data_IF_454521497468
#
_entry.id   IF_454521497468
#
_cell.length_a   1.000
_cell.length_b   1.000
_cell.length_c   1.000
_cell.angle_alpha   90.00
_cell.angle_beta   90.00
_cell.angle_gamma   90.00
#
_symmetry.space_group_name_H-M   'P 1'
#
loop_
_entity.id
_entity.type
_entity.pdbx_description
1 polymer ?
#
# COMPACT_ATOMS: atom_id res chain seq x y z
N UNK A 1 21.21 20.01 -14.64
CA UNK A 1 20.59 18.61 -15.44
C UNK A 1 20.35 17.77 -14.03
N UNK A 2 19.14 18.34 -13.45
CA UNK A 2 18.84 17.12 -11.87
C UNK A 2 18.00 16.31 -12.76
N UNK A 3 17.59 14.87 -12.96
CA UNK A 3 16.20 14.24 -13.47
C UNK A 3 16.23 12.88 -13.17
N UNK A 4 17.58 12.42 -12.42
CA UNK A 4 17.42 10.98 -11.95
C UNK A 4 17.29 10.45 -10.70
N UNK A 5 17.01 11.31 -9.95
CA UNK A 5 16.80 11.11 -8.22
C UNK A 5 15.49 10.81 -7.82
N UNK A 6 14.48 11.37 -8.55
CA UNK A 6 12.72 11.18 -8.63
C UNK A 6 12.39 10.07 -8.89
N UNK A 7 12.68 9.47 -10.16
CA UNK A 7 12.72 8.36 -10.92
C UNK A 7 12.40 6.69 -9.63
N UNK A 8 13.75 6.77 -8.76
CA UNK A 8 13.78 5.90 -7.96
C UNK A 8 13.28 5.26 -6.90
N UNK A 9 12.79 6.56 -6.15
CA UNK A 9 12.02 6.62 -5.44
C UNK A 9 10.65 6.54 -5.63
N UNK A 10 9.83 7.02 -6.82
CA UNK A 10 8.72 6.36 -7.47
C UNK A 10 8.96 5.06 -7.88
N UNK A 11 9.86 4.70 -8.69
CA UNK A 11 9.20 2.92 -8.94
C UNK A 11 9.72 2.22 -7.71
N UNK A 12 10.30 2.28 -6.62
CA UNK A 12 10.33 1.80 -5.28
C UNK A 12 8.92 2.13 -4.80
N UNK A 13 8.49 3.15 -4.75
CA UNK A 13 7.35 2.66 -4.28
C UNK A 13 5.85 2.63 -4.98
N UNK A 14 6.15 2.26 -6.01
CA UNK A 14 4.95 1.87 -6.57
C UNK A 14 5.36 0.18 -6.64
N UNK A 15 6.62 -0.24 -6.43
CA UNK A 15 6.69 -1.88 -5.83
C UNK A 15 6.33 -1.94 -4.76
N UNK A 16 6.53 -1.27 -3.94
CA UNK A 16 5.86 -1.45 -2.28
C UNK A 16 4.23 -1.60 -2.10
N UNK A 17 3.63 -0.45 -3.26
CA UNK A 17 2.45 -1.03 -2.99
C UNK A 17 1.70 -1.89 -3.69
N UNK A 18 2.47 -1.99 -4.85
CA UNK A 18 1.83 -3.66 -5.60
C UNK A 18 1.91 -4.48 -4.69
N UNK A 19 3.47 -4.76 -4.06
CA UNK A 19 3.39 -5.67 -3.06
C UNK A 19 2.34 -5.87 -1.60
N UNK A 20 1.84 -4.48 -1.36
CA UNK A 20 1.22 -4.40 -0.11
C UNK A 20 -0.09 -5.11 -0.70
N UNK A 21 -0.32 -4.67 -1.81
CA UNK A 21 -2.20 -5.52 -2.67
C UNK A 21 -2.07 -6.57 -2.84
N UNK A 22 -1.08 -6.88 -3.40
CA UNK A 22 -0.59 -8.77 -3.10
C UNK A 22 -0.97 -9.91 -2.15
N UNK A 23 -0.56 -8.86 -1.18
CA UNK A 23 -0.24 -9.33 0.04
C UNK A 23 -2.12 -9.36 1.05
N UNK A 24 -2.69 -8.23 0.54
CA UNK A 24 -4.30 -7.76 0.65
C UNK A 24 -5.12 -9.42 0.22
N UNK A 25 -4.70 -9.30 -1.09
CA UNK A 25 -5.56 -10.00 -2.24
C UNK A 25 -5.42 -11.75 -1.60
N UNK A 26 -4.37 -12.69 -1.43
CA UNK A 26 -3.99 -13.40 -1.00
C UNK A 26 -3.89 -13.68 0.74
N UNK A 27 -3.76 -12.81 1.55
CA UNK A 27 -4.37 -13.23 3.20
C UNK A 27 -5.50 -12.37 3.32
N UNK A 28 -5.70 -11.75 2.55
CA UNK A 28 -7.77 -10.87 3.27
C UNK A 28 -6.96 -9.78 4.23
N UNK A 29 -5.98 -9.75 4.86
CA UNK A 29 -5.55 -9.00 5.94
C UNK A 29 -4.48 -9.04 6.19
N UNK A 30 -3.67 -7.76 6.60
CA UNK A 30 -2.35 -7.35 7.35
C UNK A 30 -2.64 -6.29 8.17
N UNK A 31 -1.24 -6.44 9.25
CA UNK A 31 -1.47 -5.47 10.51
C UNK A 31 -0.06 -4.53 9.69
N UNK A 32 -0.86 -3.41 10.03
CA UNK A 32 0.62 -1.97 9.44
C UNK A 32 1.73 -2.52 9.98
N UNK A 33 1.78 -3.17 11.22
CA UNK A 33 3.42 -3.05 12.18
C UNK A 33 4.47 -4.02 11.05
N UNK A 34 3.43 -5.21 10.80
CA UNK A 34 3.99 -6.70 9.97
C UNK A 34 4.20 -5.88 8.70
N UNK A 35 3.40 -5.00 7.98
CA UNK A 35 3.64 -4.39 6.52
C UNK A 35 5.23 -3.72 7.20
N UNK A 36 5.10 -2.97 7.79
CA UNK A 36 6.07 -2.19 8.56
C UNK A 36 7.69 -2.93 8.73
N UNK A 37 7.34 -3.90 9.11
CA UNK A 37 8.63 -5.12 9.44
C UNK A 37 8.91 -5.61 7.83
N UNK A 38 8.16 -6.23 7.24
CA UNK A 38 8.44 -6.83 5.74
C UNK A 38 9.03 -6.17 5.01
N UNK A 39 8.75 -4.71 4.89
CA UNK A 39 8.80 -3.83 4.11
C UNK A 39 10.09 -3.12 4.72
N UNK A 40 10.84 -3.17 5.76
CA UNK A 40 11.75 -2.34 5.85
C UNK A 40 11.79 -0.61 6.11
N UNK A 41 10.33 -0.48 6.33
CA UNK A 41 9.81 1.27 6.40
C UNK A 41 9.34 1.44 7.92
N UNK A 42 8.81 2.46 7.71
CA UNK A 42 8.05 2.75 8.81
C UNK A 42 6.91 2.53 8.46
N UNK A 43 6.03 2.80 10.06
CA UNK A 43 4.22 2.78 10.04
C UNK A 43 4.00 3.75 9.19
N UNK A 44 4.28 5.12 9.16
CA UNK A 44 3.83 6.28 8.70
C UNK A 44 4.27 5.94 6.63
N UNK A 45 5.22 5.25 6.94
CA UNK A 45 5.18 4.74 5.22
C UNK A 45 4.77 3.61 4.53
N UNK A 46 3.98 2.43 5.59
CA UNK A 46 2.55 2.15 4.90
C UNK A 46 1.98 2.56 4.71
N UNK A 47 1.48 3.79 5.92
CA UNK A 47 0.01 4.67 6.21
C UNK A 47 0.42 5.69 4.59
N UNK A 48 1.41 5.96 4.08
CA UNK A 48 1.26 6.78 2.82
C UNK A 48 1.19 5.91 2.03
N UNK A 49 1.80 4.63 1.59
CA UNK A 49 1.79 3.55 0.35
C UNK A 49 0.43 3.11 0.47
N UNK A 50 -0.78 3.02 1.59
CA UNK A 50 -1.88 2.57 1.72
C UNK A 50 -2.89 3.58 1.16
N UNK A 51 -2.66 5.16 1.53
CA UNK A 51 -3.40 6.10 0.72
C UNK A 51 -2.88 6.44 -0.61
N UNK A 52 -1.84 6.07 -1.21
CA UNK A 52 -1.59 5.87 -2.58
C UNK A 52 -1.99 4.61 -3.38
N UNK A 53 -2.17 3.83 -2.92
CA UNK A 53 -2.98 2.33 -3.56
C UNK A 53 -4.51 3.30 -3.46
N UNK A 54 -5.13 3.51 -2.20
CA UNK A 54 -6.50 4.07 -2.38
C UNK A 54 -7.23 4.83 -3.39
N UNK A 55 -6.02 5.87 -3.86
CA UNK A 55 -5.77 6.82 -4.77
C UNK A 55 -6.09 5.92 -6.53
N UNK A 56 -5.13 5.12 -6.29
CA UNK A 56 -5.17 4.03 -7.71
C UNK A 56 -6.03 3.46 -7.74
N UNK A 57 -6.66 2.65 -6.77
CA UNK A 57 -7.69 1.59 -6.55
C UNK A 57 -9.17 2.18 -6.91
N UNK A 58 -9.03 3.37 -6.40
CA UNK A 58 -10.45 4.48 -7.03
C UNK A 58 -11.06 4.38 -8.39
N UNK A 59 -12.64 3.90 -8.45
CA UNK A 59 -13.27 4.06 -7.42
C UNK A 59 -13.86 2.58 -7.01
N UNK A 60 -12.87 1.63 -7.72
CA UNK A 60 -13.40 0.17 -8.10
C UNK A 60 -13.15 -0.63 -6.32
N UNK A 61 -11.76 -0.08 -5.88
CA UNK A 61 -11.63 -0.87 -4.70
C UNK A 61 -11.17 0.50 -3.09
N UNK A 62 -11.07 0.00 -2.37
CA UNK A 62 -10.30 -0.05 -1.22
C UNK A 62 -9.71 -0.67 -0.39
N UNK A 63 -8.47 0.12 0.33
CA UNK A 63 -7.96 -0.74 1.36
C UNK A 63 -8.52 0.19 2.94
N UNK A 64 -9.28 -0.33 3.62
CA UNK A 64 -9.15 0.13 5.00
C UNK A 64 -8.86 -0.22 6.06
N UNK A 65 -8.32 0.32 7.76
CA UNK A 65 -8.42 -0.75 8.68
C UNK A 65 -9.65 -0.54 9.39
N UNK A 66 -9.20 -2.19 9.90
CA UNK A 66 -10.25 -2.90 10.40
C UNK A 66 -10.21 -4.22 11.39
N UNK A 67 -10.51 -3.42 12.56
CA UNK A 67 -9.78 -4.01 14.37
C UNK A 67 -7.85 -4.14 14.17
N UNK A 68 -7.28 -3.40 13.60
CA UNK A 68 -6.00 -3.07 13.85
C UNK A 68 -5.38 -3.44 12.58
N UNK A 69 -5.86 -3.99 11.66
CA UNK A 69 -5.55 -4.69 10.15
C UNK A 69 -6.05 -3.72 9.17
N UNK A 70 -5.25 -3.71 8.12
CA UNK A 70 -5.74 -3.05 6.90
C UNK A 70 -6.73 -4.80 6.18
N UNK A 71 -7.22 -3.96 5.22
CA UNK A 71 -8.18 -4.82 4.44
C UNK A 71 -8.60 -4.91 2.96
N UNK A 72 -9.04 -5.48 1.92
CA UNK A 72 -9.22 -4.83 0.74
C UNK A 72 -10.71 -5.05 0.37
N UNK A 73 -11.58 -4.03 0.13
CA UNK A 73 -12.38 -3.92 0.00
C UNK A 73 -12.50 -3.81 -1.93
N UNK A 74 -13.74 -4.75 -1.89
CA UNK A 74 -14.05 -4.44 -3.90
C UNK A 74 -15.72 -3.61 -3.77
N UNK A 75 -15.63 -2.68 -4.23
CA UNK A 75 -16.41 -1.61 -4.47
C UNK A 75 -17.28 -1.64 -5.67
N UNK A 76 -18.54 -2.75 -5.48
CA UNK A 76 -19.21 -3.36 -7.49
C UNK A 76 -20.39 -2.12 -6.86
N UNK A 77 -20.45 -1.15 -8.12
CA UNK A 77 -21.26 0.16 -7.64
C UNK A 77 -22.84 -0.74 -8.13
#
# INVERSE_FOLDING_TARGET
>A
MPTNEVEHEEVIAMDREMWILRQLETSLTASADALAERLQVSPRTVTNSINTLNQMLAPAASVRPAAGRYRLYILDP
#
